data_IF_436974886181
#
_entry.id   IF_436974886181
#
_cell.length_a   1.000
_cell.length_b   1.000
_cell.length_c   1.000
_cell.angle_alpha   90.00
_cell.angle_beta   90.00
_cell.angle_gamma   90.00
#
_symmetry.space_group_name_H-M   'P 1'
#
loop_
_entity.id
_entity.type
_entity.pdbx_description
1 polymer ?
#
# COMPACT_ATOMS: atom_id res chain seq x y z
N UNK A 1 -14.51 31.00 -15.48
CA UNK A 1 -14.73 29.51 -14.82
C UNK A 1 -15.12 29.49 -13.47
N UNK A 2 -16.01 28.67 -13.04
CA UNK A 2 -16.23 28.44 -11.74
C UNK A 2 -15.18 28.02 -10.92
N UNK A 3 -14.97 29.36 -10.10
CA UNK A 3 -13.53 28.83 -9.18
C UNK A 3 -13.90 27.95 -8.78
N UNK A 4 -15.02 27.00 -8.15
CA UNK A 4 -15.07 25.93 -7.17
C UNK A 4 -14.52 24.68 -7.95
N UNK A 5 -14.83 25.19 -9.34
CA UNK A 5 -14.54 23.52 -9.94
C UNK A 5 -13.03 23.68 -10.45
N UNK A 6 -12.44 24.83 -10.85
CA UNK A 6 -11.23 24.76 -10.66
C UNK A 6 -10.54 24.20 -9.68
N UNK A 7 -10.93 24.95 -8.45
CA UNK A 7 -10.66 24.61 -7.06
C UNK A 7 -10.30 23.07 -7.01
N UNK A 8 -11.47 22.15 -7.09
CA UNK A 8 -11.69 21.05 -7.14
C UNK A 8 -11.06 20.05 -8.32
N UNK A 9 -10.55 20.62 -8.96
CA UNK A 9 -9.48 20.09 -10.37
C UNK A 9 -8.28 19.77 -9.69
N UNK A 10 -7.80 20.81 -9.23
CA UNK A 10 -6.49 21.17 -8.52
C UNK A 10 -6.35 20.15 -7.62
N UNK A 11 -7.23 19.74 -6.12
CA UNK A 11 -6.98 19.28 -5.39
C UNK A 11 -7.17 17.74 -6.14
N UNK A 12 -8.15 17.23 -7.01
CA UNK A 12 -7.94 16.14 -7.92
C UNK A 12 -6.44 15.57 -8.39
N UNK A 13 -5.75 16.73 -8.85
CA UNK A 13 -4.40 16.52 -9.31
C UNK A 13 -2.98 16.50 -8.19
N UNK A 14 -3.54 16.85 -7.16
CA UNK A 14 -2.59 16.87 -5.49
C UNK A 14 -3.03 15.34 -5.31
N UNK A 15 -4.51 14.93 -4.90
CA UNK A 15 -4.71 13.92 -4.42
C UNK A 15 -4.06 12.81 -5.23
N UNK A 16 -4.15 12.66 -6.96
CA UNK A 16 -3.36 12.03 -7.44
C UNK A 16 -2.13 11.55 -7.50
N UNK A 17 -1.40 12.73 -7.42
CA UNK A 17 0.36 12.12 -7.22
C UNK A 17 0.41 11.72 -5.63
N UNK A 18 -0.40 12.19 -4.90
CA UNK A 18 -0.44 11.44 -3.14
C UNK A 18 -0.79 10.03 -3.21
N UNK A 19 -2.17 9.77 -4.34
CA UNK A 19 -2.25 8.05 -4.59
C UNK A 19 -1.25 7.41 -4.96
N UNK A 20 0.16 7.83 -6.10
CA UNK A 20 0.76 7.48 -6.25
C UNK A 20 1.89 6.87 -5.21
N UNK A 21 2.21 7.75 -4.30
CA UNK A 21 2.81 7.42 -2.88
C UNK A 21 2.10 6.80 -2.21
N UNK A 22 0.96 6.77 -1.80
CA UNK A 22 0.12 5.51 -0.94
C UNK A 22 0.52 4.06 -1.59
N UNK A 23 -0.14 4.47 -2.88
CA UNK A 23 0.16 3.02 -4.02
C UNK A 23 1.71 2.16 -3.42
N UNK A 24 2.75 3.16 -3.44
CA UNK A 24 4.03 2.67 -3.60
C UNK A 24 4.10 1.58 -2.05
N UNK A 25 3.93 2.61 -1.14
CA UNK A 25 3.75 2.27 0.70
C UNK A 25 2.98 1.02 0.77
N UNK A 26 1.86 0.89 0.16
CA UNK A 26 1.36 -0.09 -0.29
C UNK A 26 2.13 -1.72 -0.60
N UNK A 27 2.40 -1.48 -1.66
CA UNK A 27 3.78 -2.10 -1.91
C UNK A 27 4.69 -2.54 -1.81
N UNK A 28 5.43 -1.81 -1.01
CA UNK A 28 6.31 -1.72 0.01
C UNK A 28 6.28 -2.70 1.37
N UNK A 29 4.73 -2.35 1.71
CA UNK A 29 4.13 -3.45 2.75
C UNK A 29 4.16 -4.91 2.59
N UNK A 30 3.25 -4.81 1.19
CA UNK A 30 3.16 -6.28 0.68
C UNK A 30 4.39 -7.29 0.70
N UNK A 31 5.14 -6.45 0.40
CA UNK A 31 6.77 -7.44 -0.13
C UNK A 31 7.36 -7.69 1.67
N UNK A 32 7.63 -6.61 2.56
CA UNK A 32 7.62 -7.39 4.07
C UNK A 32 6.81 -8.42 4.75
N UNK A 33 5.21 -8.16 3.98
CA UNK A 33 4.44 -9.74 4.64
C UNK A 33 4.88 -10.92 4.05
N UNK A 34 5.27 -10.73 2.50
CA UNK A 34 5.65 -12.01 1.82
C UNK A 34 7.29 -12.50 2.13
N UNK A 35 7.62 -12.02 2.03
CA UNK A 35 9.00 -12.13 3.08
C UNK A 35 8.44 -12.98 5.18
N UNK A 36 8.05 -11.98 5.52
CA UNK A 36 7.47 -12.32 6.62
C UNK A 36 7.32 -14.31 6.56
N UNK A 37 6.02 -14.25 5.59
CA UNK A 37 5.28 -15.48 5.17
C UNK A 37 6.10 -16.37 4.83
N UNK A 38 7.46 -16.30 3.84
CA UNK A 38 8.41 -17.61 3.56
C UNK A 38 9.42 -18.31 4.89
N UNK A 39 9.59 -16.73 5.88
CA UNK A 39 10.06 -17.24 6.84
C UNK A 39 9.14 -17.96 7.88
N UNK A 40 7.80 -17.75 8.63
CA UNK A 40 6.93 -18.72 8.76
C UNK A 40 6.57 -19.92 7.79
N UNK A 41 6.94 -20.19 6.88
CA UNK A 41 6.88 -21.46 6.01
C UNK A 41 7.69 -22.08 6.28
N UNK A 42 9.05 -21.48 6.32
CA UNK A 42 10.53 -22.41 6.82
C UNK A 42 10.68 -22.79 8.41
N UNK A 43 9.97 -21.99 9.36
CA UNK A 43 9.57 -22.20 10.68
C UNK A 43 8.41 -23.72 11.06
N UNK A 44 7.27 -23.57 10.14
CA UNK A 44 6.66 -24.82 10.11
C UNK A 44 6.82 -25.84 9.67
N UNK A 45 7.82 -25.71 8.48
CA UNK A 45 8.25 -26.66 8.01
C UNK A 45 9.81 -27.80 8.97
N UNK A 46 10.57 -26.41 9.11
CA UNK A 46 11.57 -26.92 10.47
C UNK A 46 11.23 -27.67 11.66
N UNK A 47 9.46 -27.15 11.96
CA UNK A 47 9.11 -27.36 13.48
C UNK A 47 9.85 -26.94 14.21
N UNK A 48 10.19 -25.70 14.24
CA UNK A 48 11.03 -25.08 15.24
C UNK A 48 10.17 -23.96 15.69
N UNK A 49 9.86 -24.58 16.74
CA UNK A 49 8.83 -24.05 17.98
C UNK A 49 9.89 -24.80 19.83
N UNK A 50 9.49 -23.08 19.98
CA UNK A 50 10.11 -23.77 21.42
C UNK A 50 9.15 -23.87 22.59
N UNK A 51 9.24 -25.03 23.29
CA UNK A 51 8.87 -25.82 23.97
C UNK A 51 8.88 -25.18 25.31
N UNK A 52 8.38 -24.73 26.15
CA UNK A 52 9.15 -24.85 27.35
C UNK A 52 9.05 -25.57 28.15
N UNK A 53 9.78 -26.64 28.61
CA UNK A 53 10.09 -28.19 28.85
C UNK A 53 10.15 -27.81 30.46
N UNK A 54 10.20 -26.72 30.67
CA UNK A 54 10.61 -26.35 32.18
C UNK A 54 9.43 -26.32 33.03
N UNK A 55 8.52 -26.82 32.82
CA UNK A 55 7.02 -26.84 33.63
C UNK A 55 6.39 -27.36 34.83
N UNK A 56 6.98 -29.04 34.57
CA UNK A 56 7.15 -29.94 35.33
C UNK A 56 8.31 -31.12 35.34
N UNK A 57 9.30 -30.55 36.21
CA UNK A 57 10.07 -32.07 36.67
C UNK A 57 9.24 -32.19 38.15
N UNK A 58 7.61 -33.10 37.69
CA UNK A 58 7.29 -34.12 38.83
C UNK A 58 7.98 -35.04 39.53
N UNK A 59 8.61 -35.02 41.09
CA UNK A 59 9.05 -35.97 41.31
C UNK A 59 8.41 -37.45 40.95
N UNK A 60 9.02 -38.42 40.33
CA UNK A 60 8.27 -39.81 40.03
C UNK A 60 8.39 -40.43 41.29
N UNK A 61 6.85 -40.43 41.50
CA UNK A 61 6.20 -40.86 42.95
C UNK A 61 4.63 -41.46 41.85
N UNK A 62 5.01 -43.21 41.36
CA UNK A 62 3.82 -43.72 40.87
C UNK A 62 2.46 -43.11 41.55
N UNK A 63 1.91 -42.84 40.25
CA UNK A 63 0.85 -43.00 39.77
C UNK A 63 0.93 -42.31 37.98
N UNK A 64 0.71 -43.17 37.02
CA UNK A 64 0.48 -42.73 35.64
C UNK A 64 -1.11 -43.00 35.27
N UNK A 65 -1.70 -42.11 35.66
CA UNK A 65 -2.63 -41.66 35.03
C UNK A 65 -2.88 -41.52 33.33
N UNK A 66 -2.77 -42.45 32.89
CA UNK A 66 -2.55 -42.01 30.91
C UNK A 66 -3.90 -41.78 30.61
N UNK A 67 -3.83 -40.31 30.15
CA UNK A 67 -4.75 -39.66 29.73
C UNK A 67 -5.35 -40.18 28.34
N UNK A 68 -6.53 -40.68 28.43
CA UNK A 68 -7.37 -41.71 27.28
C UNK A 68 -6.93 -41.04 26.76
N UNK A 69 -6.15 -39.72 25.73
CA UNK A 69 -6.48 -39.41 23.96
C UNK A 69 -4.64 -39.97 23.38
N UNK A 70 -3.76 -40.85 24.08
CA UNK A 70 -2.76 -41.25 23.69
C UNK A 70 -1.55 -40.29 23.48
N UNK A 71 -1.56 -39.14 23.57
CA UNK A 71 -0.83 -38.14 23.12
C UNK A 71 0.00 -37.26 23.93
N UNK A 72 1.37 -37.11 24.27
CA UNK A 72 2.40 -36.65 25.22
C UNK A 72 1.88 -35.13 25.80
N UNK A 73 2.48 -34.39 26.61
CA UNK A 73 2.01 -33.34 27.13
C UNK A 73 3.02 -32.37 25.81
N UNK A 74 3.82 -32.67 25.39
CA UNK A 74 5.08 -31.82 24.96
C UNK A 74 4.39 -32.08 22.95
N UNK A 75 3.72 -33.17 22.87
CA UNK A 75 3.42 -33.18 21.55
C UNK A 75 1.66 -32.44 21.33
N UNK A 76 1.48 -32.49 22.27
CA UNK A 76 0.16 -31.58 22.46
C UNK A 76 0.49 -29.69 22.25
N UNK A 77 1.83 -29.44 22.93
CA UNK A 77 2.12 -28.01 22.63
C UNK A 77 3.01 -27.87 21.56
N UNK A 78 3.51 -28.69 21.34
CA UNK A 78 3.83 -28.25 19.14
C UNK A 78 3.06 -28.55 18.53
N UNK A 79 1.85 -29.37 18.43
CA UNK A 79 0.66 -28.97 17.71
C UNK A 79 -0.14 -27.43 17.83
N UNK A 80 -0.12 -27.20 19.07
CA UNK A 80 -0.69 -25.66 19.49
C UNK A 80 0.05 -24.28 18.84
N UNK A 81 1.91 -25.38 19.02
CA UNK A 81 2.86 -23.87 18.43
C UNK A 81 2.57 -23.58 16.86
N UNK A 82 2.30 -24.94 16.19
CA UNK A 82 2.41 -25.01 14.63
C UNK A 82 0.94 -24.26 14.13
N UNK A 83 -0.26 -24.50 14.94
CA UNK A 83 -1.11 -24.07 14.48
C UNK A 83 -1.21 -22.35 14.76
N UNK A 84 -1.13 -21.78 15.33
CA UNK A 84 0.01 -20.54 15.81
C UNK A 84 0.29 -20.08 14.36
N UNK A 85 0.93 -20.64 14.20
CA UNK A 85 2.02 -20.30 12.99
C UNK A 85 1.23 -20.10 12.10
N UNK A 86 0.41 -21.46 11.60
CA UNK A 86 -0.79 -21.25 10.41
C UNK A 86 -1.51 -20.78 10.55
N UNK A 87 -1.92 -20.05 11.75
CA UNK A 87 -2.95 -18.97 11.65
C UNK A 87 -2.39 -17.62 11.58
N UNK A 88 -1.22 -17.00 12.13
CA UNK A 88 -0.63 -15.84 11.80
C UNK A 88 -0.25 -15.88 10.02
N UNK A 89 0.47 -17.03 9.55
CA UNK A 89 0.23 -17.08 8.62
C UNK A 89 -0.47 -17.00 8.10
N UNK A 90 -1.93 -17.16 7.75
CA UNK A 90 -3.37 -17.17 7.13
C UNK A 90 -3.78 -15.77 7.29
N UNK A 91 -3.62 -14.73 8.68
CA UNK A 91 -3.71 -13.26 8.99
C UNK A 91 -2.95 -12.45 7.77
N UNK A 92 -1.69 -12.70 7.82
CA UNK A 92 -0.77 -12.18 6.84
C UNK A 92 -1.36 -12.71 5.10
N UNK A 93 -1.91 -13.57 4.96
CA UNK A 93 -2.26 -13.77 3.38
C UNK A 93 -3.47 -13.15 3.03
N UNK A 94 -4.34 -12.68 4.25
CA UNK A 94 -5.43 -12.22 3.73
C UNK A 94 -5.41 -10.23 4.08
N UNK A 95 -4.33 -9.89 4.60
CA UNK A 95 -4.01 -8.66 5.13
C UNK A 95 -3.16 -8.64 3.22
N UNK A 96 -2.48 -8.94 2.44
CA UNK A 96 -1.98 -9.23 1.30
C UNK A 96 -3.30 -8.40 0.82
N UNK A 97 -3.78 -9.49 0.10
CA UNK A 97 -5.08 -10.13 -0.26
C UNK A 97 -5.90 -8.47 -0.06
N UNK A 98 -6.36 -8.32 0.80
CA UNK A 98 -6.94 -6.87 1.28
C UNK A 98 -6.15 -5.57 0.80
N UNK A 99 -4.78 -5.14 1.10
CA UNK A 99 -3.64 -4.15 0.33
C UNK A 99 -4.14 -4.40 -1.20
N UNK A 100 -3.65 -5.39 -1.85
CA UNK A 100 -3.88 -5.84 -3.37
C UNK A 100 -5.23 -4.87 -3.86
N UNK A 101 -6.69 -5.34 -3.27
CA UNK A 101 -7.82 -5.08 -3.57
C UNK A 101 -7.63 -3.42 -3.50
N UNK A 102 -6.96 -2.92 -2.24
CA UNK A 102 -7.09 -1.59 -2.12
C UNK A 102 -6.23 -0.17 -3.24
N UNK A 103 -4.99 -1.33 -3.86
CA UNK A 103 -4.19 -1.11 -4.55
C UNK A 103 -4.81 -0.62 -5.87
N UNK A 104 -6.13 -2.04 -6.29
CA UNK A 104 -6.16 -1.90 -7.89
C UNK A 104 -7.40 -1.11 -7.33
N UNK A 105 -8.18 -0.74 -6.83
CA UNK A 105 -8.95 0.16 -6.71
C UNK A 105 -8.52 1.47 -6.90
N UNK A 106 -7.72 2.25 -5.93
CA UNK A 106 -7.11 3.68 -6.15
C UNK A 106 -6.69 3.55 -7.33
N UNK A 107 -6.05 2.13 -8.03
CA UNK A 107 -5.03 2.99 -9.97
C UNK A 107 -7.00 2.72 -10.45
N UNK A 108 -7.55 2.16 -10.52
CA UNK A 108 -8.90 2.02 -11.33
C UNK A 108 -9.41 3.53 -11.18
N UNK A 109 -9.42 4.08 -9.95
CA UNK A 109 -9.99 5.82 -9.55
C UNK A 109 -9.16 6.56 -9.82
N UNK A 110 -7.90 6.21 -10.23
CA UNK A 110 -7.04 6.95 -10.67
C UNK A 110 -7.00 7.41 -12.45
N UNK A 111 -7.62 5.79 -13.12
CA UNK A 111 -7.54 6.02 -14.10
C UNK A 111 -7.71 7.15 -15.26
N UNK A 112 -8.72 7.42 -15.44
CA UNK A 112 -9.53 8.74 -16.02
C UNK A 112 -8.53 10.08 -15.74
N UNK A 113 -7.83 10.12 -14.60
CA UNK A 113 -6.89 11.51 -14.41
C UNK A 113 -5.58 10.97 -15.13
N UNK A 114 -5.31 9.92 -14.85
CA UNK A 114 -4.16 9.47 -15.62
C UNK A 114 -3.72 9.22 -17.23
N UNK A 115 -5.41 9.10 -17.72
CA UNK A 115 -5.45 9.09 -18.83
C UNK A 115 -5.46 11.00 -19.53
N UNK A 116 -5.88 11.37 -18.84
CA UNK A 116 -5.99 12.88 -19.32
C UNK A 116 -4.58 13.59 -19.22
N UNK A 117 -3.84 13.52 -18.55
CA UNK A 117 -2.54 14.14 -18.13
C UNK A 117 -1.83 13.22 -18.97
N UNK A 118 -1.99 11.82 -19.88
CA UNK A 118 -1.09 11.55 -20.99
C UNK A 118 -1.32 12.15 -21.99
N UNK A 119 -2.67 12.67 -22.08
CA UNK A 119 -3.06 12.98 -23.59
C UNK A 119 -2.29 14.66 -23.75
N UNK A 120 -1.70 15.29 -22.84
CA UNK A 120 -1.26 16.33 -22.60
C UNK A 120 -0.04 16.25 -23.34
N UNK A 121 0.93 17.59 -23.33
CA UNK A 121 2.27 17.60 -24.24
C UNK A 121 3.27 17.62 -22.90
N UNK A 122 4.71 17.09 -22.90
CA UNK A 122 5.33 16.29 -22.38
C UNK A 122 5.92 18.24 -21.56
N UNK A 123 6.06 19.38 -21.99
CA UNK A 123 5.80 20.47 -20.71
C UNK A 123 5.16 20.80 -20.31
N UNK A 124 3.55 20.54 -20.64
CA UNK A 124 2.35 20.53 -19.32
C UNK A 124 2.49 19.63 -18.73
N UNK A 125 3.07 18.47 -19.20
CA UNK A 125 3.12 16.99 -17.79
C UNK A 125 4.19 17.08 -16.74
N UNK A 126 5.23 17.89 -17.58
CA UNK A 126 6.90 18.58 -16.61
C UNK A 126 5.86 19.72 -15.42
N UNK A 127 5.49 20.48 -16.08
CA UNK A 127 4.95 21.65 -15.75
C UNK A 127 4.00 21.19 -14.48
N UNK A 128 2.88 20.14 -14.59
CA UNK A 128 1.46 19.27 -13.72
C UNK A 128 2.87 18.06 -12.95
N UNK A 129 3.91 17.56 -12.49
CA UNK A 129 4.86 17.27 -11.83
C UNK A 129 5.30 18.38 -10.72
N UNK A 130 5.99 19.26 -11.88
CA UNK A 130 6.46 20.07 -10.53
C UNK A 130 5.54 20.76 -9.95
N UNK A 131 4.43 21.20 -10.35
CA UNK A 131 3.30 22.00 -9.82
C UNK A 131 2.83 21.21 -8.45
N UNK A 132 2.15 19.43 -9.12
CA UNK A 132 1.27 19.13 -8.33
C UNK A 132 1.90 17.49 -7.49
N UNK A 133 3.26 17.21 -7.93
CA UNK A 133 3.77 16.69 -7.33
C UNK A 133 5.17 16.37 -6.32
N UNK A 134 5.62 17.82 -6.94
CA UNK A 134 6.85 18.62 -6.23
C UNK A 134 6.58 19.82 -5.34
N UNK A 135 4.98 20.00 -5.59
CA UNK A 135 4.11 21.26 -4.45
C UNK A 135 4.86 22.74 -4.97
N UNK A 136 5.83 22.90 -5.61
CA UNK A 136 6.56 24.14 -6.24
C UNK A 136 5.36 25.30 -6.75
N UNK A 137 5.86 26.56 -6.37
CA UNK A 137 5.32 27.91 -6.92
C UNK A 137 5.28 27.92 -8.09
N UNK A 138 4.24 28.71 -8.48
CA UNK A 138 4.04 29.01 -9.99
C UNK A 138 5.57 29.26 -10.48
N UNK A 139 6.30 30.43 -9.44
CA UNK A 139 7.19 31.22 -10.28
C UNK A 139 8.26 30.14 -10.11
N UNK A 140 8.55 29.51 -9.41
CA UNK A 140 10.00 28.45 -9.48
C UNK A 140 10.15 27.74 -10.55
N UNK A 141 8.68 27.27 -10.78
CA UNK A 141 8.26 26.21 -12.16
C UNK A 141 8.42 27.48 -13.24
N UNK A 142 8.26 28.54 -13.30
CA UNK A 142 8.58 29.94 -14.69
C UNK A 142 10.19 29.41 -14.58
N UNK A 143 10.78 29.97 -13.29
CA UNK A 143 12.07 29.90 -13.36
C UNK A 143 12.81 28.69 -14.09
N UNK A 144 12.18 27.53 -13.83
CA UNK A 144 12.78 26.00 -14.65
C UNK A 144 12.62 25.73 -15.46
N UNK A 145 11.41 26.22 -16.30
CA UNK A 145 10.88 26.28 -17.70
C UNK A 145 11.26 27.09 -18.28
N UNK A 146 12.20 28.45 -18.04
CA UNK A 146 12.50 29.18 -18.63
C UNK A 146 11.90 30.29 -18.99
N UNK A 147 10.53 30.32 -18.50
CA UNK A 147 9.02 31.30 -18.78
C UNK A 147 8.92 32.37 -17.76
N UNK A 148 8.14 33.33 -18.04
CA UNK A 148 8.06 34.46 -17.62
C UNK A 148 6.89 34.36 -16.51
N UNK A 149 6.69 34.45 -15.39
CA UNK A 149 5.88 34.62 -14.30
C UNK A 149 4.32 34.71 -14.94
N UNK A 150 3.94 35.48 -15.50
CA UNK A 150 2.67 35.39 -16.47
C UNK A 150 2.44 34.73 -17.02
N UNK A 151 3.88 33.76 -18.15
CA UNK A 151 3.44 32.96 -18.73
C UNK A 151 2.95 31.45 -17.89
N UNK A 152 3.30 31.14 -16.80
CA UNK A 152 3.36 30.14 -15.77
C UNK A 152 2.00 30.06 -15.24
N UNK A 153 1.50 31.29 -14.80
CA UNK A 153 -0.21 31.58 -14.43
C UNK A 153 -0.90 30.93 -15.21
N UNK A 154 -0.89 31.66 -16.78
CA UNK A 154 -1.73 31.48 -17.92
C UNK A 154 -1.52 29.55 -18.08
N UNK A 155 -0.30 29.06 -17.85
CA UNK A 155 0.04 27.86 -18.53
C UNK A 155 -0.73 27.10 -17.27
N UNK A 156 -1.03 27.38 -16.37
CA UNK A 156 -1.89 26.74 -15.08
C UNK A 156 -3.03 27.04 -15.18
N UNK A 157 -3.55 27.36 -15.48
CA UNK A 157 -4.79 27.85 -15.63
C UNK A 157 -5.08 27.13 -17.05
N UNK A 158 -4.21 26.96 -18.30
CA UNK A 158 -4.87 26.33 -19.07
C UNK A 158 -5.04 24.72 -19.00
N UNK A 159 -3.75 24.17 -18.59
CA UNK A 159 -3.35 22.93 -18.20
C UNK A 159 -5.13 22.47 -17.27
N UNK A 160 -5.34 23.41 -16.26
CA UNK A 160 -6.24 22.73 -15.59
C UNK A 160 -8.03 22.83 -16.27
N UNK A 161 -7.85 23.60 -16.77
CA UNK A 161 -8.83 23.79 -17.88
C UNK A 161 -8.98 22.86 -18.96
N UNK A 162 -7.82 22.43 -19.47
CA UNK A 162 -8.24 20.92 -20.76
C UNK A 162 -7.99 19.96 -19.63
N UNK A 163 -7.78 19.35 -18.43
CA UNK A 163 -8.53 18.99 -17.83
C UNK A 163 -9.76 18.42 -17.36
N UNK A 164 -9.79 19.52 -17.03
CA UNK A 164 -11.63 19.37 -16.48
C UNK A 164 -12.46 19.00 -17.89
N UNK A 165 -12.17 19.87 -19.20
CA UNK A 165 -12.54 19.40 -20.35
C UNK A 165 -12.71 17.97 -20.88
N UNK A 166 -11.73 17.37 -20.37
CA UNK A 166 -11.81 16.32 -20.60
C UNK A 166 -12.15 15.11 -19.59
N UNK A 167 -12.43 15.54 -18.45
CA UNK A 167 -13.03 15.21 -17.42
C UNK A 167 -14.51 15.26 -17.82
N UNK A 168 -15.04 16.08 -18.49
CA UNK A 168 -16.59 15.83 -19.39
C UNK A 168 -16.50 15.38 -20.08
N UNK A 169 -15.88 14.68 -20.88
CA UNK A 169 -15.76 13.58 -22.06
C UNK A 169 -15.93 12.05 -21.79
N UNK A 170 -15.17 12.16 -20.97
CA UNK A 170 -15.29 11.11 -20.24
C UNK A 170 -16.04 10.27 -19.48
N UNK A 171 -16.78 10.99 -18.85
CA UNK A 171 -18.43 10.58 -18.30
C UNK A 171 -18.97 10.09 -19.18
#
# INVERSE_FOLDING_TARGET
>A
MNKDLFRQTERMLYNYFKKEEIIKYKKDVIEILKDRIEQLEKRIKDTNVNIDYDLQAVPCGERVQTSNTGASYAERAIVQAIDRLIREQADKKQEILNLEEDVSNIEKESKAIEFNIRMLNEEDKEFIKLKYKQELSVEQIADELNMSRAAGYKKREKIVKDIMHWSEVIK
#
